data_IF_771819153510
#
_entry.id   IF_771819153510
#
_cell.length_a   1.000
_cell.length_b   1.000
_cell.length_c   1.000
_cell.angle_alpha   90.00
_cell.angle_beta   90.00
_cell.angle_gamma   90.00
#
_symmetry.space_group_name_H-M   'P 1'
#
loop_
_entity.id
_entity.type
_entity.pdbx_description
1 polymer ?
#
# COMPACT_ATOMS: atom_id res chain seq x y z
N UNK A 1 -7.23 2.94 -4.88
CA UNK A 1 -5.78 3.35 -4.55
C UNK A 1 -5.67 2.89 -3.35
N UNK A 2 -4.49 2.81 -2.79
CA UNK A 2 -3.87 2.83 -1.56
C UNK A 2 -2.06 3.09 -1.93
N UNK A 3 -1.84 3.80 -0.85
CA UNK A 3 -0.69 4.49 -0.83
C UNK A 3 0.39 4.31 0.09
N UNK A 4 0.53 2.67 0.08
CA UNK A 4 1.31 2.12 0.94
C UNK A 4 2.74 2.74 1.63
N UNK A 5 3.71 2.63 2.19
CA UNK A 5 4.82 2.96 2.10
C UNK A 5 5.80 1.53 1.37
N UNK A 6 5.17 0.17 0.68
CA UNK A 6 5.91 -1.01 0.12
C UNK A 6 5.30 -0.17 -0.93
N UNK A 7 4.64 0.82 -1.81
CA UNK A 7 3.78 0.56 -2.72
C UNK A 7 2.98 1.54 -3.06
N UNK A 8 2.70 1.98 -4.01
CA UNK A 8 1.22 2.67 -4.43
C UNK A 8 0.90 1.96 -5.24
N UNK A 9 -0.74 0.81 -4.84
CA UNK A 9 -1.24 0.25 -5.75
C UNK A 9 -2.62 1.16 -6.02
N UNK A 10 -3.58 0.53 -7.53
CA UNK A 10 -4.73 0.60 -7.64
C UNK A 10 -4.66 -0.24 -8.72
N UNK A 11 -5.88 -0.37 -8.56
CA UNK A 11 -7.13 -0.91 -9.56
C UNK A 11 -7.63 -0.44 -10.77
N UNK A 12 -7.00 0.03 -12.45
CA UNK A 12 -7.78 0.84 -13.43
C UNK A 12 -8.68 -0.23 -13.73
N UNK A 13 -9.72 0.19 -14.63
CA UNK A 13 -10.59 -0.53 -15.46
C UNK A 13 -11.40 1.12 -16.30
N UNK A 14 -11.71 0.74 -17.65
CA UNK A 14 -12.45 1.66 -18.53
C UNK A 14 -13.63 1.24 -18.26
N UNK A 15 -14.89 1.86 -18.15
CA UNK A 15 -15.84 2.27 -18.14
C UNK A 15 -16.61 2.99 -19.28
N UNK A 16 -16.86 1.72 -20.28
CA UNK A 16 -17.38 2.03 -21.79
C UNK A 16 -18.49 0.89 -22.01
N UNK A 17 -19.20 0.87 -22.98
CA UNK A 17 -20.27 0.08 -23.53
C UNK A 17 -19.98 -1.39 -23.63
N UNK A 18 -18.91 -1.96 -23.12
CA UNK A 18 -18.51 -3.04 -22.67
C UNK A 18 -17.73 -3.01 -21.84
N UNK A 19 -17.56 -3.78 -20.73
CA UNK A 19 -16.74 -4.02 -19.38
C UNK A 19 -15.25 -4.06 -19.84
N UNK A 20 -14.12 -3.21 -19.85
CA UNK A 20 -12.67 -3.67 -20.00
C UNK A 20 -12.25 -4.33 -19.27
N UNK A 21 -10.96 -5.46 -19.23
CA UNK A 21 -10.49 -5.94 -18.03
C UNK A 21 -9.57 -5.55 -17.20
N UNK A 22 -9.92 -5.56 -15.72
CA UNK A 22 -9.12 -4.64 -14.59
C UNK A 22 -7.69 -4.79 -14.93
N UNK A 23 -7.01 -3.58 -14.43
CA UNK A 23 -5.54 -3.94 -14.23
C UNK A 23 -5.16 -4.07 -13.38
N UNK A 24 -3.73 -4.14 -12.55
CA UNK A 24 -3.35 -3.44 -11.31
C UNK A 24 -1.86 -2.56 -11.85
N UNK A 25 -2.34 -1.13 -11.04
CA UNK A 25 -1.34 -0.66 -10.90
C UNK A 25 -0.47 -0.49 -10.20
N UNK A 26 0.77 -0.61 -10.03
CA UNK A 26 1.87 -0.62 -9.07
C UNK A 26 3.42 0.31 -9.03
N UNK A 27 3.34 1.27 -8.12
CA UNK A 27 4.00 2.33 -8.06
C UNK A 27 5.33 2.02 -6.98
N UNK A 28 6.31 2.38 -7.09
CA UNK A 28 7.28 2.03 -5.79
C UNK A 28 6.55 3.31 -5.13
N UNK A 29 6.97 3.33 -3.68
CA UNK A 29 6.26 4.34 -2.93
C UNK A 29 7.31 6.01 -2.92
N UNK A 30 8.64 6.07 -3.79
CA UNK A 30 9.30 7.22 -3.77
C UNK A 30 8.64 7.84 -4.37
N UNK A 31 8.58 9.42 -3.77
CA UNK A 31 8.06 10.69 -4.33
C UNK A 31 9.20 12.03 -4.15
N UNK A 32 9.98 12.57 -5.29
CA UNK A 32 10.95 12.96 -5.36
C UNK A 32 10.97 14.77 -6.06
N UNK A 33 10.95 15.78 -5.07
CA UNK A 33 11.05 16.99 -6.06
C UNK A 33 11.97 17.21 -6.34
N UNK A 34 12.05 17.64 -8.05
CA UNK A 34 12.67 17.69 -8.77
C UNK A 34 13.14 19.16 -9.45
N UNK A 35 14.06 19.19 -10.36
CA UNK A 35 14.11 20.45 -10.66
C UNK A 35 13.32 20.49 -11.90
N UNK A 36 12.73 21.28 -13.21
CA UNK A 36 12.84 21.07 -14.74
C UNK A 36 13.74 20.89 -15.32
N UNK A 37 15.02 21.43 -15.21
CA UNK A 37 16.23 20.86 -16.02
C UNK A 37 16.26 19.52 -15.40
N UNK A 38 16.41 19.24 -14.21
CA UNK A 38 16.84 17.27 -14.13
C UNK A 38 15.87 16.43 -15.18
N UNK A 39 14.79 17.04 -14.99
CA UNK A 39 13.88 16.17 -16.31
C UNK A 39 14.13 16.28 -17.46
N UNK A 40 14.24 17.52 -18.00
CA UNK A 40 14.54 17.81 -19.73
C UNK A 40 16.01 17.29 -19.56
N UNK A 41 17.04 16.99 -18.73
CA UNK A 41 18.05 16.39 -18.84
C UNK A 41 17.72 14.73 -18.67
N UNK A 42 17.06 14.36 -18.07
CA UNK A 42 16.46 12.64 -18.22
C UNK A 42 15.68 12.45 -19.51
N UNK A 43 15.02 12.88 -19.74
CA UNK A 43 14.32 13.20 -20.83
C UNK A 43 15.54 13.05 -22.60
N UNK A 44 16.24 14.25 -22.35
CA UNK A 44 17.00 14.06 -23.88
C UNK A 44 18.04 13.11 -23.77
N UNK A 45 18.27 12.27 -22.46
CA UNK A 45 19.47 11.00 -22.31
C UNK A 45 18.87 9.75 -22.16
N UNK A 46 17.75 9.90 -21.94
CA UNK A 46 16.61 8.11 -22.56
C UNK A 46 16.79 7.56 -23.71
N UNK A 47 17.28 6.95 -24.25
CA UNK A 47 17.04 5.62 -25.33
C UNK A 47 15.98 5.08 -25.47
N UNK A 48 15.09 4.74 -26.35
CA UNK A 48 14.20 3.86 -26.04
C UNK A 48 12.95 4.27 -25.23
N UNK A 49 11.83 3.27 -25.36
CA UNK A 49 10.17 3.23 -24.78
C UNK A 49 10.83 2.70 -23.14
N UNK A 50 10.36 3.35 -22.47
CA UNK A 50 10.24 2.74 -21.27
C UNK A 50 8.93 2.37 -20.71
N UNK A 51 8.88 1.70 -19.82
CA UNK A 51 7.98 1.43 -19.33
C UNK A 51 7.00 2.62 -18.78
N UNK A 52 5.61 2.70 -18.37
CA UNK A 52 5.43 4.04 -18.04
C UNK A 52 5.20 4.39 -16.10
N UNK A 53 5.24 2.94 -15.55
CA UNK A 53 5.88 2.98 -14.29
C UNK A 53 7.25 2.94 -14.35
N UNK A 54 8.39 2.97 -14.60
CA UNK A 54 9.49 3.07 -14.09
C UNK A 54 10.17 4.44 -14.94
N UNK A 55 9.00 5.24 -15.96
CA UNK A 55 9.45 6.71 -16.06
C UNK A 55 8.80 7.41 -15.66
N UNK A 56 8.18 7.54 -14.79
CA UNK A 56 7.02 8.19 -14.34
C UNK A 56 7.18 9.55 -13.65
N UNK A 57 7.37 10.74 -13.86
CA UNK A 57 7.03 12.17 -13.34
C UNK A 57 5.75 12.61 -13.74
N UNK A 58 5.22 13.82 -12.60
CA UNK A 58 4.74 14.88 -12.91
C UNK A 58 5.20 15.88 -12.29
N UNK A 59 4.21 17.26 -12.67
CA UNK A 59 4.40 18.76 -12.32
C UNK A 59 2.77 19.03 -12.25
N UNK A 60 3.06 19.98 -11.04
CA UNK A 60 2.13 20.59 -10.68
C UNK A 60 2.20 22.04 -10.61
N UNK A 61 1.53 22.87 -11.49
CA UNK A 61 2.23 24.19 -11.76
C UNK A 61 3.92 24.43 -12.24
N UNK A 62 4.35 24.66 -11.25
CA UNK A 62 6.04 25.14 -11.49
C UNK A 62 6.77 23.95 -10.79
N UNK A 63 6.28 22.91 -10.12
CA UNK A 63 7.18 21.95 -9.44
C UNK A 63 7.08 20.74 -10.08
N UNK A 64 8.36 20.07 -9.67
CA UNK A 64 8.25 18.90 -10.85
C UNK A 64 8.86 17.69 -9.70
N UNK A 65 7.83 16.62 -9.74
CA UNK A 65 8.36 15.38 -8.83
C UNK A 65 8.63 14.02 -10.18
N UNK A 66 9.79 13.38 -9.74
CA UNK A 66 9.87 12.34 -9.76
C UNK A 66 8.89 11.01 -8.89
N UNK A 67 8.59 10.47 -9.72
CA UNK A 67 7.72 9.16 -8.71
C UNK A 67 8.13 7.50 -8.88
N UNK A 68 7.95 6.60 -7.89
CA UNK A 68 8.06 5.59 -8.02
C UNK A 68 9.91 5.13 -8.65
N UNK A 69 9.63 4.45 -9.67
CA UNK A 69 11.37 3.56 -9.72
C UNK A 69 12.14 5.06 -10.29
N UNK A 70 11.68 5.95 -11.28
CA UNK A 70 12.62 6.55 -11.39
C UNK A 70 13.29 8.27 -10.39
N UNK A 71 12.04 8.05 -9.11
CA UNK A 71 12.74 8.59 -8.09
C UNK A 71 13.50 8.10 -7.23
N UNK A 72 13.72 6.75 -7.16
CA UNK A 72 14.43 5.43 -6.35
C UNK A 72 15.46 5.59 -7.35
N UNK A 73 15.45 5.44 -8.61
CA UNK A 73 17.01 4.82 -8.91
C UNK A 73 17.65 6.21 -9.63
N UNK A 74 16.92 6.95 -10.22
CA UNK A 74 17.78 8.02 -11.17
C UNK A 74 18.18 9.64 -9.76
N UNK A 75 17.47 9.09 -9.04
CA UNK A 75 17.54 10.50 -7.91
C UNK A 75 17.99 10.03 -6.53
N UNK A 76 17.78 8.76 -6.11
CA UNK A 76 18.13 8.58 -4.96
C UNK A 76 16.90 8.49 -4.26
N UNK A 77 15.99 8.63 -4.19
CA UNK A 77 14.64 9.28 -3.27
C UNK A 77 14.80 7.77 -2.17
N UNK A 78 14.80 8.04 -1.13
CA UNK A 78 14.28 7.56 -0.06
C UNK A 78 12.66 7.43 0.72
N UNK A 79 12.05 6.42 0.97
CA UNK A 79 11.06 6.62 1.57
C UNK A 79 10.68 7.44 2.45
N UNK A 80 9.72 9.02 2.79
CA UNK A 80 9.75 9.22 3.78
C UNK A 80 8.53 8.96 4.42
N UNK A 81 8.90 8.51 5.20
CA UNK A 81 7.54 8.23 6.70
C UNK A 81 7.12 9.47 7.29
N UNK A 82 7.74 10.07 7.33
CA UNK A 82 7.23 11.69 8.52
C UNK A 82 5.81 12.32 7.88
N UNK A 83 6.32 12.41 6.68
CA UNK A 83 4.44 13.31 6.08
C UNK A 83 3.22 12.45 6.15
N UNK A 84 2.44 13.06 5.81
CA UNK A 84 0.93 13.13 5.78
C UNK A 84 0.87 12.42 4.62
N UNK A 85 0.22 11.22 4.73
CA UNK A 85 0.02 10.30 3.66
C UNK A 85 -0.85 11.09 2.56
N UNK A 86 -1.42 11.24 2.68
CA UNK A 86 -2.40 11.69 1.78
C UNK A 86 -1.46 13.79 0.90
N UNK A 87 -0.75 13.84 1.07
CA UNK A 87 -0.36 14.96 -0.08
C UNK A 87 0.85 14.24 -0.47
N UNK A 88 1.09 12.98 -0.41
CA UNK A 88 2.18 12.42 -1.46
C UNK A 88 1.06 11.37 -2.21
N UNK A 89 -0.02 11.00 -1.82
CA UNK A 89 -1.01 10.48 -2.62
C UNK A 89 -1.65 11.38 -3.69
N UNK A 90 -2.01 12.54 -3.55
CA UNK A 90 -2.39 13.51 -4.52
C UNK A 90 -0.75 13.27 -5.65
N UNK A 91 0.71 13.01 -5.61
CA UNK A 91 1.46 12.80 -6.75
C UNK A 91 1.05 11.51 -7.19
N UNK A 92 1.52 10.65 -6.18
CA UNK A 92 0.93 9.36 -6.65
C UNK A 92 -0.01 8.77 -7.45
N UNK A 93 -1.31 9.89 -7.07
CA UNK A 93 -2.62 9.50 -7.79
C UNK A 93 -2.43 10.01 -9.14
N UNK A 94 -1.63 11.33 -9.43
CA UNK A 94 -1.70 11.87 -11.17
C UNK A 94 -0.79 10.76 -11.58
N UNK A 95 -0.04 10.40 -11.01
CA UNK A 95 1.18 9.24 -11.50
C UNK A 95 0.57 8.35 -12.28
N UNK A 96 -0.32 7.87 -11.03
CA UNK A 96 -0.86 6.26 -11.89
C UNK A 96 -2.43 6.74 -12.77
N UNK A 97 -2.95 7.71 -12.85
CA UNK A 97 -3.79 8.29 -13.73
C UNK A 97 -3.30 8.52 -15.23
N UNK A 98 -1.83 8.86 -15.04
CA UNK A 98 -1.14 9.11 -16.50
C UNK A 98 -0.34 7.36 -16.60
N UNK A 99 -0.26 6.51 -15.89
CA UNK A 99 0.06 5.05 -16.17
C UNK A 99 -1.14 4.56 -16.74
N UNK A 100 -2.31 4.95 -16.27
CA UNK A 100 -3.72 4.38 -16.85
C UNK A 100 -3.78 4.76 -18.19
N UNK A 101 -3.80 5.93 -18.48
CA UNK A 101 -3.77 6.75 -19.94
C UNK A 101 -3.11 5.80 -20.44
N UNK A 102 -1.95 5.50 -20.48
CA UNK A 102 -0.66 5.24 -21.23
C UNK A 102 -1.44 3.53 -21.60
N UNK A 103 -1.95 2.73 -20.64
CA UNK A 103 -2.05 1.60 -20.44
C UNK A 103 -3.56 1.21 -21.66
N UNK A 104 -4.38 2.52 -21.75
CA UNK A 104 -5.31 2.22 -21.98
C UNK A 104 -5.93 2.82 -23.22
N UNK A 105 -4.49 4.14 -23.75
CA UNK A 105 -4.89 4.98 -24.66
C UNK A 105 -6.08 5.79 -24.84
N UNK A 106 -5.78 6.40 -23.53
CA UNK A 106 -7.10 7.63 -23.25
C UNK A 106 -6.85 8.48 -23.48
N UNK A 107 -5.60 9.17 -24.34
CA UNK A 107 -4.91 10.55 -24.53
C UNK A 107 -5.06 11.25 -23.11
N UNK A 108 -5.23 12.51 -23.19
CA UNK A 108 -5.07 13.58 -21.96
C UNK A 108 -6.42 14.27 -21.46
N UNK A 109 -7.38 13.96 -22.17
CA UNK A 109 -8.47 14.57 -21.67
C UNK A 109 -9.59 13.63 -21.24
N UNK A 110 -10.10 13.12 -20.31
CA UNK A 110 -11.03 12.06 -19.74
C UNK A 110 -11.56 12.43 -18.73
N UNK A 111 -12.86 12.11 -18.48
CA UNK A 111 -13.28 11.81 -17.07
C UNK A 111 -12.95 10.54 -16.38
N UNK A 112 -12.63 10.75 -14.68
CA UNK A 112 -12.62 9.50 -13.83
C UNK A 112 -13.17 9.59 -12.73
N UNK A 113 -13.22 8.26 -12.37
CA UNK A 113 -14.25 8.15 -10.87
C UNK A 113 -12.81 7.26 -10.23
N UNK A 114 -12.60 8.07 -8.92
CA UNK A 114 -11.41 7.15 -7.65
C UNK A 114 -12.17 6.91 -6.58
N UNK A 115 -11.78 5.72 -6.12
CA UNK A 115 -11.10 5.20 -4.48
C UNK A 115 -10.23 5.46 -4.40
N UNK A 116 -9.92 6.05 -3.04
CA UNK A 116 -9.01 5.92 -2.24
C UNK A 116 -9.32 5.73 -0.96
N UNK A 117 -7.27 5.24 -0.43
CA UNK A 117 -7.45 4.57 0.93
C UNK A 117 -6.46 5.31 1.63
N UNK A 118 -6.94 5.97 2.74
CA UNK A 118 -6.13 6.60 3.99
C UNK A 118 -5.69 5.94 4.87
N UNK A 119 -5.40 6.22 6.09
CA UNK A 119 -4.45 5.71 7.30
C UNK A 119 -5.92 6.55 8.11
N UNK A 120 -6.97 5.71 9.40
CA UNK A 120 -7.99 6.27 9.53
C UNK A 120 -8.13 7.85 10.12
N UNK A 121 -7.00 8.00 11.05
CA UNK A 121 -6.63 9.74 11.23
C UNK A 121 -6.62 10.24 10.42
N UNK A 122 -6.21 9.96 8.89
CA UNK A 122 -6.43 11.36 7.95
C UNK A 122 -7.28 11.28 7.09
N UNK A 123 -8.24 9.94 6.77
CA UNK A 123 -8.98 10.03 6.42
C UNK A 123 -10.53 10.94 7.39
N UNK A 124 -10.34 10.90 8.75
CA UNK A 124 -11.27 11.16 9.66
C UNK A 124 -11.04 13.34 9.37
N UNK A 125 -9.30 13.48 9.40
CA UNK A 125 -9.43 14.96 9.41
C UNK A 125 -9.10 15.86 7.82
N UNK A 126 -8.62 14.92 7.00
CA UNK A 126 -7.91 15.64 5.61
C UNK A 126 -9.02 15.05 4.62
N UNK A 127 -9.67 13.87 4.58
CA UNK A 127 -10.61 12.98 3.73
C UNK A 127 -11.20 14.41 2.68
N UNK A 128 -11.10 15.99 2.90
CA UNK A 128 -12.34 16.95 2.25
C UNK A 128 -11.02 17.40 1.57
N UNK A 129 -9.86 17.65 2.50
CA UNK A 129 -8.89 18.33 1.95
C UNK A 129 -8.08 17.88 0.53
N UNK A 130 -8.25 16.71 0.68
CA UNK A 130 -7.42 15.61 -0.18
C UNK A 130 -8.28 15.25 -1.12
N UNK A 131 -9.87 15.29 -1.56
CA UNK A 131 -10.27 15.29 -2.65
C UNK A 131 -10.71 17.20 -3.26
N UNK A 132 -10.47 17.96 -2.90
CA UNK A 132 -10.47 19.28 -3.20
C UNK A 132 -9.08 19.11 -3.50
N UNK A 133 -7.89 19.50 -3.34
CA UNK A 133 -6.74 19.33 -3.71
C UNK A 133 -6.40 18.31 -4.92
N UNK A 134 -7.10 17.47 -4.60
CA UNK A 134 -6.73 16.14 -6.24
C UNK A 134 -7.51 16.48 -7.30
N UNK A 135 -9.26 17.14 -7.28
CA UNK A 135 -9.98 17.71 -8.12
C UNK A 135 -8.96 18.69 -8.86
N UNK A 136 -8.39 19.92 -7.86
CA UNK A 136 -7.69 21.10 -8.65
C UNK A 136 -6.02 20.39 -9.27
N UNK A 137 -5.24 19.35 -9.13
CA UNK A 137 -4.34 18.97 -9.09
C UNK A 137 -4.76 17.93 -11.01
N UNK A 138 -5.80 17.63 -10.72
CA UNK A 138 -6.25 16.40 -12.19
C UNK A 138 -6.74 17.41 -13.48
N UNK A 139 -7.12 18.63 -13.05
CA UNK A 139 -8.09 19.45 -13.55
C UNK A 139 -6.60 20.23 -14.61
N UNK A 140 -5.53 20.48 -14.45
CA UNK A 140 -4.25 20.16 -15.17
C UNK A 140 -2.78 19.76 -14.51
N UNK A 141 -2.13 19.21 -14.67
CA UNK A 141 -1.08 18.88 -14.70
C UNK A 141 -0.15 18.01 -15.55
N UNK A 142 1.13 18.34 -16.20
CA UNK A 142 2.00 17.93 -16.61
C UNK A 142 2.67 16.23 -16.73
N UNK A 143 2.94 15.62 -17.83
CA UNK A 143 3.51 14.24 -17.52
C UNK A 143 4.66 13.84 -18.68
N UNK A 144 5.50 12.98 -18.83
CA UNK A 144 5.89 12.84 -20.06
C UNK A 144 5.40 12.70 -21.47
N UNK A 145 4.05 12.49 -21.24
CA UNK A 145 2.98 12.41 -22.59
C UNK A 145 2.41 13.90 -22.88
N UNK A 146 2.89 15.04 -22.17
CA UNK A 146 1.96 16.45 -22.07
C UNK A 146 1.38 16.68 -20.89
N UNK A 147 0.39 17.62 -21.13
CA UNK A 147 -0.34 18.45 -20.56
C UNK A 147 -1.92 17.52 -20.30
N UNK A 148 -1.97 17.16 -18.95
CA UNK A 148 -3.39 16.34 -18.49
C UNK A 148 -4.41 17.04 -18.35
N UNK A 149 -5.75 17.21 -18.62
CA UNK A 149 -6.55 17.59 -18.09
C UNK A 149 -8.07 16.63 -17.78
N UNK A 150 -7.98 16.12 -16.68
CA UNK A 150 -8.90 15.06 -15.72
C UNK A 150 -9.98 15.23 -14.44
N UNK A 151 -10.56 14.97 -15.71
CA UNK A 151 -12.24 15.75 -14.83
C UNK A 151 -12.65 14.49 -14.06
N UNK A 152 -12.23 14.97 -12.48
CA UNK A 152 -13.14 14.18 -11.23
C UNK A 152 -14.32 13.85 -11.70
N UNK A 153 -15.21 12.97 -11.72
CA UNK A 153 -16.67 12.74 -11.85
C UNK A 153 -17.28 12.42 -10.83
N UNK A 154 -16.29 11.41 -10.04
CA UNK A 154 -16.83 10.94 -8.73
C UNK A 154 -15.49 10.38 -7.52
N UNK A 155 -15.34 10.57 -6.23
CA UNK A 155 -14.35 10.14 -5.05
C UNK A 155 -15.08 9.42 -4.10
N UNK A 156 -14.65 8.71 -3.70
CA UNK A 156 -14.81 7.92 -2.90
C UNK A 156 -13.68 7.56 -1.61
N UNK A 157 -13.46 8.24 -0.44
CA UNK A 157 -12.50 7.92 0.31
C UNK A 157 -12.77 7.45 1.37
N UNK A 158 -11.73 6.08 1.74
CA UNK A 158 -12.41 5.12 2.72
C UNK A 158 -10.85 5.11 3.84
N UNK A 159 -11.19 4.75 5.34
CA UNK A 159 -10.08 4.72 5.81
C UNK A 159 -9.29 2.78 5.49
N UNK A 160 -7.93 2.77 5.52
CA UNK A 160 -7.39 1.85 5.64
C UNK A 160 -8.34 0.67 6.15
N UNK A 161 -8.04 -0.53 5.49
CA UNK A 161 -8.59 -1.44 6.27
C UNK A 161 -10.51 -1.55 5.79
N UNK A 162 -10.52 -0.52 5.59
CA UNK A 162 -12.22 0.04 4.55
C UNK A 162 -12.36 -0.91 3.75
N UNK A 163 -12.05 -1.53 2.70
CA UNK A 163 -12.48 -2.15 1.85
C UNK A 163 -12.30 -3.60 2.37
N UNK A 164 -11.74 -4.28 3.42
CA UNK A 164 -11.80 -5.89 3.85
C UNK A 164 -12.97 -5.48 4.28
N UNK A 165 -13.39 -4.44 5.25
CA UNK A 165 -14.67 -4.49 6.16
C UNK A 165 -15.67 -4.43 4.95
N UNK A 166 -16.04 -3.94 4.63
CA UNK A 166 -16.54 -3.57 2.97
C UNK A 166 -16.97 -5.17 2.83
N UNK A 167 -16.10 -5.24 2.18
CA UNK A 167 -16.32 -6.67 1.55
C UNK A 167 -16.53 -8.09 2.51
N UNK A 168 -16.48 -8.02 4.02
CA UNK A 168 -17.31 -8.48 5.02
C UNK A 168 -18.43 -8.49 5.55
N UNK A 169 -18.84 -6.78 5.37
CA UNK A 169 -20.64 -6.46 5.57
C UNK A 169 -21.37 -7.55 4.85
N UNK A 170 -20.70 -7.57 3.19
CA UNK A 170 -21.58 -7.88 2.28
C UNK A 170 -21.38 -8.85 2.08
N UNK A 171 -20.94 -9.97 3.04
CA UNK A 171 -20.55 -11.82 3.05
C UNK A 171 -21.53 -11.48 3.99
N UNK A 172 -21.82 -11.02 5.56
CA UNK A 172 -22.61 -11.30 6.41
C UNK A 172 -23.66 -10.57 6.51
N UNK A 173 -24.23 -9.86 5.50
CA UNK A 173 -25.71 -9.27 5.31
C UNK A 173 -26.17 -8.60 6.80
N UNK A 174 -27.06 -9.10 6.87
CA UNK A 174 -28.20 -8.98 8.48
C UNK A 174 -27.35 -9.11 9.21
N UNK A 175 -26.72 -10.23 9.67
CA UNK A 175 -25.82 -10.54 10.92
C UNK A 175 -24.94 -9.69 11.17
N UNK A 176 -24.54 -8.83 9.87
CA UNK A 176 -23.63 -7.80 10.78
C UNK A 176 -24.15 -6.72 11.89
N UNK A 177 -25.47 -6.92 11.78
CA UNK A 177 -26.30 -6.04 13.05
C UNK A 177 -26.20 -6.50 14.29
N UNK A 178 -25.61 -8.15 13.99
CA UNK A 178 -25.56 -8.63 15.96
C UNK A 178 -24.41 -8.46 15.60
N UNK A 179 -23.04 -8.59 14.97
CA UNK A 179 -21.99 -8.42 15.37
C UNK A 179 -20.68 -7.52 15.44
N UNK A 180 -19.79 -7.20 16.32
CA UNK A 180 -18.79 -6.95 16.53
C UNK A 180 -17.46 -7.26 15.99
N UNK A 181 -16.91 -7.01 14.98
CA UNK A 181 -16.10 -7.11 14.13
C UNK A 181 -14.77 -6.01 14.35
N UNK A 182 -13.78 -6.52 14.31
CA UNK A 182 -12.00 -5.94 14.31
C UNK A 182 -11.18 -5.78 13.10
N UNK A 183 -11.09 -5.36 12.04
CA UNK A 183 -9.93 -5.14 11.49
C UNK A 183 -8.92 -4.80 11.63
N UNK A 184 -7.86 -5.89 12.09
CA UNK A 184 -6.35 -5.45 12.27
C UNK A 184 -5.56 -5.04 10.91
N UNK A 185 -4.91 -3.88 10.27
CA UNK A 185 -4.46 -3.91 9.63
C UNK A 185 -2.62 -3.51 9.43
N UNK A 186 -2.13 -4.60 9.40
CA UNK A 186 -0.55 -4.30 9.69
C UNK A 186 0.21 -4.03 8.71
N UNK A 187 0.27 -3.07 8.33
CA UNK A 187 1.24 -2.98 7.16
C UNK A 187 2.97 -2.26 7.42
N UNK A 188 3.63 -1.75 6.38
CA UNK A 188 4.50 -1.59 6.20
C UNK A 188 4.97 -0.47 7.05
N UNK A 189 4.48 1.04 7.26
CA UNK A 189 4.49 1.98 8.09
C UNK A 189 3.54 1.99 9.64
N UNK A 190 2.48 1.27 9.80
CA UNK A 190 2.02 1.76 10.23
C UNK A 190 0.96 -0.08 11.03
N UNK A 191 0.21 0.14 12.13
CA UNK A 191 -0.77 -0.87 12.37
C UNK A 191 -2.15 -0.43 12.33
N UNK A 192 -2.89 -0.56 12.02
CA UNK A 192 -4.53 -0.02 12.38
C UNK A 192 -5.85 -0.69 13.00
N UNK A 193 -6.36 -0.23 13.34
CA UNK A 193 -8.07 -1.16 13.75
C UNK A 193 -8.77 -0.23 13.53
N UNK A 194 -9.74 -1.05 12.76
CA UNK A 194 -11.07 -0.50 12.21
C UNK A 194 -12.37 -1.57 12.82
N UNK A 195 -12.91 -1.57 13.94
CA UNK A 195 -14.13 -1.61 14.24
C UNK A 195 -14.91 -1.37 13.90
N UNK A 196 -16.56 -2.37 13.98
CA UNK A 196 -17.88 -2.09 13.72
C UNK A 196 -18.15 -2.77 14.76
N UNK A 197 -19.32 -1.85 15.40
CA UNK A 197 -20.32 -2.37 16.53
C UNK A 197 -21.57 -2.68 15.93
N UNK A 198 -22.13 -3.99 15.95
CA UNK A 198 -23.59 -4.37 14.91
C UNK A 198 -23.92 -3.31 13.70
N UNK A 199 -22.71 -3.45 12.95
CA UNK A 199 -23.02 -2.47 11.58
C UNK A 199 -22.38 -1.24 11.46
N UNK A 200 -22.27 -0.35 12.77
CA UNK A 200 -22.13 1.38 13.25
C UNK A 200 -20.58 0.62 13.33
N UNK A 201 -19.88 1.73 12.16
CA UNK A 201 -18.45 1.09 12.02
C UNK A 201 -17.71 2.39 13.46
N UNK A 202 -16.90 2.15 14.11
CA UNK A 202 -16.41 3.34 15.33
C UNK A 202 -15.50 4.03 14.12
N UNK A 203 -14.73 4.61 15.39
CA UNK A 203 -13.16 5.41 14.77
C UNK A 203 -12.28 4.54 15.00
N UNK A 204 -11.28 4.60 13.75
CA UNK A 204 -10.04 3.52 14.25
C UNK A 204 -9.30 4.19 14.76
N UNK A 205 -8.03 3.28 15.43
CA UNK A 205 -7.20 3.64 16.07
C UNK A 205 -5.53 3.22 14.53
N UNK A 206 -4.61 4.49 15.06
CA UNK A 206 -3.43 4.14 14.45
C UNK A 206 -1.96 3.80 15.41
N UNK A 207 -1.37 3.10 15.03
CA UNK A 207 -0.32 2.99 15.78
C UNK A 207 0.83 2.95 14.75
N UNK A 208 2.44 3.70 15.29
CA UNK A 208 3.64 2.98 14.30
C UNK A 208 4.07 1.47 14.15
N UNK A 209 3.51 0.67 14.88
CA UNK A 209 4.08 -0.83 14.06
C UNK A 209 3.65 -1.18 13.41
N UNK A 210 4.14 -0.67 12.42
CA UNK A 210 4.03 -1.54 10.71
C UNK A 210 5.88 -2.40 10.65
N UNK A 211 6.29 -2.45 9.72
CA UNK A 211 7.12 -2.96 9.23
C UNK A 211 8.61 -3.00 9.69
N UNK A 212 8.50 -1.27 9.20
CA UNK A 212 9.90 -0.20 9.55
C UNK A 212 10.06 -0.44 10.82
N UNK A 213 8.97 -0.87 11.99
CA UNK A 213 9.51 -0.89 13.46
C UNK A 213 10.61 -2.18 14.03
N UNK A 214 10.00 -3.51 13.04
CA UNK A 214 10.92 -4.46 13.16
C UNK A 214 11.80 -4.52 12.68
N UNK A 215 12.15 -3.73 11.41
CA UNK A 215 13.40 -3.22 10.43
C UNK A 215 14.32 -1.96 11.40
N UNK A 216 13.79 -0.84 12.25
CA UNK A 216 14.72 -0.39 12.91
C UNK A 216 15.23 -1.36 14.54
N UNK A 217 14.57 -2.63 15.01
CA UNK A 217 15.23 -2.99 15.88
C UNK A 217 16.06 -3.82 15.00
N UNK A 218 15.91 -4.72 13.77
CA UNK A 218 16.81 -5.35 13.21
C UNK A 218 18.18 -4.25 13.01
N UNK A 219 18.16 -3.27 12.85
CA UNK A 219 19.22 -2.49 12.30
C UNK A 219 19.95 -1.94 13.75
N UNK A 220 19.43 -1.50 14.49
CA UNK A 220 19.60 -1.66 16.17
C UNK A 220 20.52 -2.92 16.48
N UNK A 221 20.36 -4.39 16.41
CA UNK A 221 20.72 -5.24 16.78
C UNK A 221 22.11 -5.56 15.90
N UNK A 222 22.58 -4.99 14.70
CA UNK A 222 23.68 -5.04 13.63
C UNK A 222 24.25 -4.13 13.58
N UNK A 223 25.44 -4.17 12.99
CA UNK A 223 26.32 -3.60 12.47
C UNK A 223 26.76 -3.30 11.24
N UNK A 224 26.44 -1.56 10.58
CA UNK A 224 26.07 -1.57 8.78
C UNK A 224 25.54 -1.89 8.40
N UNK A 225 24.21 -2.44 8.83
CA UNK A 225 23.14 -2.98 7.77
C UNK A 225 22.39 -1.25 7.60
N UNK A 226 22.85 -0.65 8.39
CA UNK A 226 21.90 0.68 7.82
C UNK A 226 22.47 1.42 7.06
N UNK A 227 23.58 0.91 6.26
CA UNK A 227 23.78 1.27 5.01
C UNK A 227 22.81 0.95 3.64
N UNK A 228 22.30 -0.27 3.90
CA UNK A 228 21.44 -1.16 3.33
C UNK A 228 19.86 0.37 3.48
N UNK A 229 19.13 -0.11 2.32
CA UNK A 229 17.95 0.23 2.31
C UNK A 229 17.06 -0.61 2.73
N UNK A 230 16.17 0.03 3.51
CA UNK A 230 15.01 -0.82 4.10
C UNK A 230 14.44 -1.67 3.83
N UNK A 231 14.13 -1.61 2.05
CA UNK A 231 13.32 -2.46 1.27
C UNK A 231 14.06 -3.60 0.83
N UNK A 232 15.87 -3.68 0.89
CA UNK A 232 16.56 -4.65 0.84
C UNK A 232 16.38 -5.81 2.24
N UNK A 233 16.42 -4.54 3.40
CA UNK A 233 16.51 -5.72 4.38
C UNK A 233 15.04 -5.90 4.89
N UNK A 234 13.73 -5.55 4.57
CA UNK A 234 12.61 -6.11 5.06
C UNK A 234 12.50 -7.32 3.84
N UNK A 235 13.08 -7.32 2.29
CA UNK A 235 12.85 -8.66 1.87
C UNK A 235 13.78 -9.32 2.29
N UNK A 236 15.44 -9.10 2.43
CA UNK A 236 16.09 -10.47 3.31
C UNK A 236 14.97 -11.10 4.47
N UNK A 237 14.11 -10.47 5.36
CA UNK A 237 13.37 -10.75 6.46
C UNK A 237 12.00 -11.71 6.10
N UNK A 238 11.65 -10.60 5.05
CA UNK A 238 10.74 -11.73 4.40
C UNK A 238 10.84 -13.14 3.84
N UNK A 239 11.75 -13.13 2.98
CA UNK A 239 12.60 -14.07 2.50
C UNK A 239 12.99 -15.06 3.37
N UNK A 240 13.55 -14.75 4.75
CA UNK A 240 14.16 -15.94 5.10
C UNK A 240 13.11 -16.56 6.62
N UNK A 241 11.83 -15.70 6.18
CA UNK A 241 10.63 -16.52 6.97
C UNK A 241 10.55 -16.77 8.42
N UNK A 242 9.52 -17.51 8.66
CA UNK A 242 9.48 -17.85 10.01
C UNK A 242 10.33 -18.67 11.21
N UNK A 243 11.73 -19.21 10.39
CA UNK A 243 12.58 -20.41 10.35
C UNK A 243 13.76 -19.06 10.67
N UNK A 244 13.75 -18.09 10.42
CA UNK A 244 14.90 -17.24 9.42
C UNK A 244 16.16 -17.67 9.05
N UNK A 245 15.99 -18.24 7.76
CA UNK A 245 17.09 -19.14 7.00
C UNK A 245 17.91 -17.86 7.23
N UNK A 246 19.49 -18.25 7.02
CA UNK A 246 20.26 -17.23 6.48
C UNK A 246 20.76 -16.64 5.53
N UNK A 247 20.31 -17.63 4.19
CA UNK A 247 20.61 -17.16 3.08
C UNK A 247 20.25 -16.01 2.45
N UNK A 248 19.12 -15.24 2.49
CA UNK A 248 18.92 -13.88 2.41
C UNK A 248 19.46 -13.43 3.01
N UNK A 249 20.30 -13.40 4.21
CA UNK A 249 21.17 -12.33 4.38
C UNK A 249 22.29 -12.20 3.85
N UNK A 250 23.14 -13.35 2.75
CA UNK A 250 24.13 -13.19 2.20
C UNK A 250 24.25 -11.66 1.50
N UNK A 251 22.96 -11.63 1.03
CA UNK A 251 23.21 -9.94 -0.22
C UNK A 251 23.73 -9.09 0.86
N UNK A 252 23.16 -8.96 1.83
CA UNK A 252 23.07 -7.67 2.90
C UNK A 252 24.69 -7.98 3.92
N UNK A 253 25.58 -9.13 3.60
CA UNK A 253 26.13 -9.36 4.41
C UNK A 253 27.78 -8.45 3.58
N UNK A 254 28.53 -7.73 4.34
CA UNK A 254 29.94 -6.56 4.34
C UNK A 254 30.94 -6.91 4.24
N UNK A 255 31.63 -8.17 4.62
CA UNK A 255 32.49 -9.01 4.55
C UNK A 255 33.27 -9.17 3.52
N UNK A 256 34.16 -9.09 3.10
CA UNK A 256 35.09 -9.41 2.16
C UNK A 256 35.07 -11.10 1.37
N UNK A 257 35.64 -11.71 2.67
CA UNK A 257 35.80 -13.05 2.75
C UNK A 257 34.51 -14.06 2.98
N UNK A 258 35.32 -15.31 2.59
CA UNK A 258 33.68 -16.32 2.70
C UNK A 258 33.78 -16.62 4.40
N UNK A 259 34.46 -16.36 5.35
CA UNK A 259 34.37 -16.30 6.57
C UNK A 259 33.73 -15.80 7.42
N UNK A 260 34.02 -14.29 7.14
CA UNK A 260 33.68 -13.09 7.54
C UNK A 260 32.05 -12.98 6.93
N UNK A 261 31.86 -13.08 5.62
CA UNK A 261 30.14 -13.42 5.77
C UNK A 261 29.21 -14.02 6.12
N UNK A 262 29.82 -15.67 6.38
CA UNK A 262 29.17 -16.66 7.21
C UNK A 262 28.80 -15.84 8.47
N UNK A 263 29.96 -15.39 9.43
CA UNK A 263 29.71 -14.72 10.61
C UNK A 263 28.62 -13.25 10.26
N UNK A 264 28.82 -12.54 9.33
CA UNK A 264 27.79 -11.44 9.39
C UNK A 264 26.36 -11.92 9.11
N UNK A 265 25.88 -12.81 8.36
CA UNK A 265 25.07 -13.63 7.99
C UNK A 265 24.27 -14.16 9.29
N UNK A 266 25.16 -15.09 10.31
CA UNK A 266 24.92 -15.58 11.67
C UNK A 266 24.50 -14.51 12.59
N UNK A 267 25.35 -13.10 12.53
CA UNK A 267 24.80 -11.98 13.48
C UNK A 267 23.41 -11.76 12.95
N UNK A 268 23.37 -11.83 11.25
CA UNK A 268 21.59 -11.12 11.27
C UNK A 268 20.90 -12.05 11.21
N UNK A 269 20.86 -13.20 11.45
CA UNK A 269 20.15 -14.39 11.96
C UNK A 269 19.77 -14.45 13.27
N UNK A 270 20.74 -13.93 14.18
CA UNK A 270 20.75 -13.65 15.60
C UNK A 270 19.80 -12.66 16.18
N UNK A 271 20.12 -11.36 15.07
CA UNK A 271 19.52 -9.79 15.01
C UNK A 271 17.87 -10.26 14.83
N UNK A 272 17.54 -11.22 13.37
CA UNK A 272 16.38 -10.95 13.11
C UNK A 272 15.03 -11.27 13.92
N UNK A 273 15.99 -12.89 14.37
CA UNK A 273 15.23 -13.46 15.79
C UNK A 273 14.87 -12.78 16.84
N UNK A 274 15.74 -11.81 17.48
CA UNK A 274 15.84 -10.95 18.70
C UNK A 274 14.50 -9.72 18.19
N UNK A 275 14.68 -9.46 16.74
CA UNK A 275 13.64 -7.77 16.26
C UNK A 275 12.36 -8.88 16.03
N UNK A 276 12.24 -9.74 15.61
CA UNK A 276 10.78 -10.36 15.52
C UNK A 276 10.23 -10.70 16.67
N UNK A 277 10.65 -11.30 17.24
CA UNK A 277 10.35 -11.33 19.17
C UNK A 277 9.85 -9.82 19.94
N UNK A 278 10.91 -9.08 19.96
CA UNK A 278 10.55 -7.89 20.62
C UNK A 278 9.28 -6.96 19.56
N UNK A 279 9.28 -6.96 18.23
CA UNK A 279 8.75 -6.57 17.59
C UNK A 279 7.26 -7.12 17.93
N UNK A 280 6.81 -8.46 17.98
CA UNK A 280 5.36 -9.24 18.04
C UNK A 280 5.55 -8.72 19.34
N UNK A 281 5.75 -8.88 20.69
CA UNK A 281 5.33 -8.00 21.89
C UNK A 281 5.15 -6.86 21.70
N UNK A 282 5.43 -6.00 21.26
CA UNK A 282 5.53 -4.60 21.26
C UNK A 282 3.85 -4.55 20.47
N UNK A 283 3.41 -5.16 19.22
CA UNK A 283 2.51 -4.88 18.67
C UNK A 283 1.57 -6.07 19.25
N UNK A 284 1.49 -6.86 19.78
CA UNK A 284 0.40 -7.80 20.52
C UNK A 284 -0.04 -6.95 21.95
N UNK A 285 0.84 -6.20 22.06
CA UNK A 285 0.78 -5.32 23.32
C UNK A 285 -0.62 -4.31 23.19
N UNK A 286 0.03 -4.24 22.19
CA UNK A 286 -1.28 -2.59 21.90
C UNK A 286 -2.44 -3.21 21.00
N UNK A 287 -2.68 -4.54 20.50
CA UNK A 287 -3.56 -4.98 19.67
C UNK A 287 -4.34 -5.62 21.30
N UNK A 288 -4.04 -5.79 21.91
CA UNK A 288 -4.75 -6.44 23.08
C UNK A 288 -5.23 -5.05 24.12
N UNK A 289 -4.42 -3.90 23.83
CA UNK A 289 -5.04 -2.81 24.28
C UNK A 289 -6.23 -2.54 23.37
N UNK A 290 -6.43 -2.72 22.42
CA UNK A 290 -7.14 -1.32 21.43
C UNK A 290 -8.29 -2.67 20.85
N UNK A 291 -8.16 -3.68 20.84
CA UNK A 291 -9.52 -4.28 19.78
C UNK A 291 -10.38 -4.56 21.45
N UNK A 292 -11.81 -4.80 20.84
CA UNK A 292 -12.75 -4.62 21.39
C UNK A 292 -12.74 -5.87 22.60
N UNK A 293 -13.13 -5.86 23.26
CA UNK A 293 -13.19 -7.33 24.18
C UNK A 293 -14.12 -8.15 23.63
N UNK A 294 -15.31 -7.66 23.43
CA UNK A 294 -16.02 -8.67 22.96
C UNK A 294 -16.18 -8.40 21.56
N UNK A 295 -15.77 -9.36 20.60
CA UNK A 295 -15.63 -9.64 19.13
C UNK A 295 -16.02 -10.51 18.62
N UNK A 296 -16.56 -10.46 18.11
CA UNK A 296 -17.41 -12.35 16.73
C UNK A 296 -15.87 -12.22 16.28
N UNK A 297 -15.62 -11.11 15.24
CA UNK A 297 -14.92 -11.81 14.20
C UNK A 297 -13.86 -10.80 14.68
N UNK A 298 -12.28 -11.55 14.23
CA UNK A 298 -10.75 -10.63 14.55
C UNK A 298 -10.35 -11.12 12.87
N UNK A 299 -10.27 -9.68 11.84
CA UNK A 299 -9.74 -10.04 10.74
C UNK A 299 -8.55 -9.35 10.62
N UNK A 300 -7.23 -9.81 10.10
CA UNK A 300 -5.78 -9.59 10.26
C UNK A 300 -5.63 -9.17 8.67
N UNK A 301 -5.18 -8.27 8.48
CA UNK A 301 -4.87 -8.35 7.17
C UNK A 301 -3.79 -7.02 6.85
N UNK A 302 -3.06 -7.02 5.26
CA UNK A 302 -1.66 -6.36 5.34
C UNK A 302 -0.66 -7.31 5.40
N UNK A 303 0.62 -7.04 4.82
CA UNK A 303 1.77 -7.62 4.14
C UNK A 303 2.12 -8.20 5.82
N UNK A 304 2.55 -7.26 6.64
CA UNK A 304 3.18 -7.80 7.57
C UNK A 304 2.53 -8.48 8.99
N UNK A 305 1.26 -8.40 9.11
CA UNK A 305 0.30 -9.39 9.52
C UNK A 305 0.18 -10.60 8.80
N UNK A 306 0.77 -10.99 7.18
CA UNK A 306 0.89 -12.16 7.02
C UNK A 306 2.68 -12.43 7.47
N UNK A 307 3.75 -11.71 7.81
CA UNK A 307 4.34 -12.18 8.18
C UNK A 307 4.63 -13.02 9.82
N UNK A 308 3.61 -12.38 10.05
CA UNK A 308 3.35 -13.28 11.53
C UNK A 308 1.92 -13.89 11.38
N UNK A 309 1.49 -14.42 10.41
CA UNK A 309 0.38 -15.34 10.17
C UNK A 309 0.16 -16.41 11.30
N UNK A 310 1.35 -16.93 11.46
CA UNK A 310 1.85 -18.06 12.53
C UNK A 310 1.40 -17.73 13.99
N UNK A 311 1.84 -16.79 14.35
CA UNK A 311 2.38 -16.20 15.38
C UNK A 311 0.95 -15.30 15.89
N UNK A 312 0.97 -15.22 15.32
CA UNK A 312 -1.23 -14.00 15.26
C UNK A 312 -2.17 -15.19 15.42
N UNK A 313 -2.05 -15.92 14.64
CA UNK A 313 -3.24 -17.19 14.93
C UNK A 313 -3.17 -18.75 16.13
N UNK A 314 -1.85 -18.21 16.45
CA UNK A 314 -1.73 -19.13 17.66
C UNK A 314 -2.18 -18.13 19.35
N UNK A 315 -1.54 -16.45 19.02
CA UNK A 315 -1.82 -15.73 20.35
C UNK A 315 -3.39 -15.64 20.28
N UNK A 316 -4.15 -15.88 19.14
CA UNK A 316 -5.16 -15.39 19.05
C UNK A 316 -6.47 -16.60 18.68
N UNK A 317 -5.76 -17.54 19.32
CA UNK A 317 -6.74 -18.74 18.53
C UNK A 317 -8.22 -18.91 19.74
N UNK A 318 -8.07 -18.41 20.59
CA UNK A 318 -9.99 -18.17 20.90
C UNK A 318 -10.50 -17.29 20.48
N UNK A 319 -10.62 -16.31 19.58
CA UNK A 319 -10.77 -15.78 18.62
C UNK A 319 -11.47 -16.60 17.15
N UNK A 320 -12.01 -15.84 16.37
CA UNK A 320 -12.57 -16.16 15.06
C UNK A 320 -11.75 -15.45 14.45
N UNK A 321 -10.47 -16.01 14.20
CA UNK A 321 -9.71 -15.28 13.57
C UNK A 321 -10.07 -15.47 11.81
N UNK A 322 -10.55 -14.94 10.80
CA UNK A 322 -9.89 -14.13 9.67
C UNK A 322 -8.74 -13.85 8.94
N UNK A 323 -8.30 -14.09 7.81
CA UNK A 323 -6.92 -13.57 7.06
C UNK A 323 -8.04 -12.74 5.69
N UNK A 324 -7.36 -11.49 5.60
CA UNK A 324 -8.03 -10.60 4.42
C UNK A 324 -9.51 -10.78 4.16
N UNK A 325 -10.23 -11.33 5.31
CA UNK A 325 -11.92 -11.58 5.45
C UNK A 325 -11.89 -12.93 4.41
N UNK A 326 -11.34 -13.60 4.19
CA UNK A 326 -11.34 -14.49 2.79
C UNK A 326 -11.42 -14.14 1.55
N UNK A 327 -10.95 -12.84 1.16
CA UNK A 327 -11.13 -12.06 -0.13
C UNK A 327 -10.42 -12.96 -0.82
N UNK A 328 -10.38 -13.60 -2.11
CA UNK A 328 -10.15 -13.94 -3.33
C UNK A 328 -9.57 -13.05 -4.18
N UNK A 329 -8.47 -12.97 -4.54
CA UNK A 329 -7.21 -12.02 -5.72
C UNK A 329 -7.88 -13.21 -6.79
N UNK A 330 -8.26 -12.80 -7.92
CA UNK A 330 -8.31 -13.23 -9.46
C UNK A 330 -6.71 -12.93 -9.84
N UNK A 331 -5.93 -14.55 -9.93
CA UNK A 331 -4.36 -14.83 -10.11
C UNK A 331 -3.98 -13.81 -11.63
N UNK A 332 -5.16 -13.52 -12.69
CA UNK A 332 -4.82 -12.61 -13.47
C UNK A 332 -4.68 -11.00 -13.48
N UNK A 333 -5.23 -11.35 -12.25
CA UNK A 333 -5.03 -9.70 -11.60
C UNK A 333 -3.76 -9.23 -10.93
N UNK A 334 -3.25 -10.21 -10.14
CA UNK A 334 -2.14 -9.92 -9.18
C UNK A 334 -0.93 -10.33 -10.21
N UNK A 335 -0.95 -9.53 -10.77
CA UNK A 335 0.63 -9.98 -12.01
C UNK A 335 2.30 -9.51 -11.57
N UNK A 336 2.33 -8.77 -10.31
CA UNK A 336 3.44 -9.01 -9.66
C UNK A 336 3.68 -9.34 -8.15
N UNK A 337 2.35 -10.23 -7.95
CA UNK A 337 2.47 -11.68 -6.94
C UNK A 337 2.20 -10.49 -4.94
N UNK A 338 1.38 -9.46 -5.44
CA UNK A 338 1.56 -8.82 -4.36
C UNK A 338 0.69 -9.44 -2.86
N UNK A 339 0.18 -10.45 -3.38
CA UNK A 339 -0.64 -11.45 -2.47
C UNK A 339 -1.80 -10.49 -1.40
N UNK A 340 -1.74 -10.57 -0.37
CA UNK A 340 -2.37 -10.16 1.01
C UNK A 340 -2.30 -8.70 0.83
N UNK A 341 -1.19 -7.83 0.46
CA UNK A 341 -0.93 -6.73 0.21
C UNK A 341 -2.25 -5.96 -1.09
N UNK A 342 -2.53 -6.60 -2.07
CA UNK A 342 -3.38 -6.20 -2.49
C UNK A 342 -4.86 -6.53 -1.92
N UNK A 343 -5.20 -7.26 -0.83
CA UNK A 343 -6.88 -7.78 -0.15
C UNK A 343 -7.42 -6.46 -0.09
N UNK A 344 -7.00 -5.11 0.71
CA UNK A 344 -8.08 -4.21 0.59
C UNK A 344 -8.22 -3.43 -0.31
N UNK A 345 -7.73 -3.26 -1.60
CA UNK A 345 -7.61 -2.28 -2.34
C UNK A 345 -8.48 -3.08 -3.45
N UNK A 346 -8.34 -4.26 -3.75
CA UNK A 346 -8.94 -5.45 -4.25
C UNK A 346 -10.66 -5.14 -3.80
N UNK A 347 -11.02 -5.22 -2.61
CA UNK A 347 -11.96 -5.37 -1.93
C UNK A 347 -12.64 -4.06 -2.41
N UNK A 348 -11.87 -3.31 -2.09
CA UNK A 348 -12.62 -1.67 -2.41
C UNK A 348 -12.81 -1.37 -3.69
N UNK A 349 -12.28 -1.95 -4.62
CA UNK A 349 -12.20 -1.99 -6.17
C UNK A 349 -14.16 -2.41 -6.06
N UNK A 350 -13.96 -3.66 -5.93
CA UNK A 350 -15.06 -4.49 -6.01
C UNK A 350 -16.13 -3.87 -5.54
N UNK A 351 -16.59 -3.27 -4.23
CA UNK A 351 -17.31 -2.13 -3.91
C UNK A 351 -17.73 -0.94 -4.71
N UNK A 352 -16.76 0.00 -5.11
CA UNK A 352 -16.44 0.79 -5.41
C UNK A 352 -17.20 0.80 -7.14
N UNK A 353 -16.58 -0.48 -8.05
CA UNK A 353 -17.57 -0.78 -9.37
C UNK A 353 -18.77 -0.82 -9.30
N UNK A 354 -19.15 -1.26 -8.08
CA UNK A 354 -20.79 -1.50 -8.10
C UNK A 354 -21.57 -0.53 -7.44
N UNK A 355 -21.21 0.70 -7.06
CA UNK A 355 -21.28 2.14 -6.85
C UNK A 355 -21.44 2.62 -7.76
N UNK A 356 -20.60 2.66 -9.06
CA UNK A 356 -20.38 3.08 -9.93
C UNK A 356 -21.78 2.46 -11.22
N UNK A 357 -21.74 1.03 -11.32
CA UNK A 357 -22.96 0.61 -12.43
C UNK A 357 -23.99 0.86 -11.86
N UNK A 358 -24.67 1.17 -10.24
CA UNK A 358 -25.37 1.50 -10.25
C UNK A 358 -25.59 2.59 -10.64
N UNK A 359 -24.91 3.79 -10.19
CA UNK A 359 -25.20 5.45 -10.45
C UNK A 359 -25.02 5.41 -12.46
N UNK A 360 -24.78 4.80 -13.09
CA UNK A 360 -24.70 4.96 -14.39
C UNK A 360 -25.30 4.17 -15.24
N UNK A 361 -26.60 2.98 -14.54
CA UNK A 361 -27.45 2.65 -15.19
C UNK A 361 -26.53 1.06 -15.87
N UNK A 362 -25.76 0.83 -16.24
CA UNK A 362 -24.71 -0.18 -16.31
C UNK A 362 -24.90 -1.49 -15.86
N UNK A 363 -24.85 -2.57 -16.36
CA UNK A 363 -25.27 -3.70 -15.19
C UNK A 363 -23.36 -3.95 -15.42
N UNK A 364 -23.02 -4.28 -13.97
CA UNK A 364 -21.77 -4.86 -13.81
C UNK A 364 -21.90 -6.29 -13.68
N UNK A 365 -20.98 -6.44 -15.27
CA UNK A 365 -21.12 -8.17 -15.57
C UNK A 365 -19.91 -8.91 -14.48
N UNK A 366 -19.64 -9.89 -14.11
CA UNK A 366 -18.70 -10.53 -12.98
C UNK A 366 -17.49 -10.62 -13.52
#
# INVERSE_FOLDING_TARGET
MDFGGSGAKGIGLRIESGIGKPFLICLNPEVEPVTKASIDAYMSGTLGATEPENSCWIAIGKQYYAIGALARERFHAEVDLHPLKWEDAIRKTLAAVWVLSERLGLGNEFDISIAALLPPGEYKNDRERFESKLKESLANFVTPSGNFKVNLVFFDCKPESGGIYLYRRRVLKDAIKQSVIAVAMIGHRNASILFSNKGAVGEGVTSNFGCNKLVEIFVRETSGTETHSTDKIIRAIVEAGAEVKGQPFMALARSCSAAGKKEDVKQMVKATRLAREEYFQMLTRWLDKKLPSERNELIFCGGTAHLFKQELSERYSLDTVLWDADVELPPTLDSVGLGSRLADVYAMYRTFRERLSSRLGVTAAD
#
